data_IF_093274869442
#
_entry.id   IF_093274869442
#
_cell.length_a   1.000
_cell.length_b   1.000
_cell.length_c   1.000
_cell.angle_alpha   90.00
_cell.angle_beta   90.00
_cell.angle_gamma   90.00
#
_symmetry.space_group_name_H-M   'P 1'
#
loop_
_entity.id
_entity.type
_entity.pdbx_description
1 polymer ?
#
# COMPACT_ATOMS: atom_id res chain seq x y z
N UNK A 1 8.19 6.76 -3.06
CA UNK A 1 8.85 6.57 -2.11
C UNK A 1 8.36 5.62 -1.60
N UNK A 2 9.30 4.42 -1.13
CA UNK A 2 9.15 3.00 -0.64
C UNK A 2 10.23 3.51 1.05
N UNK A 3 9.77 3.40 2.30
CA UNK A 3 11.51 3.98 3.23
C UNK A 3 10.66 3.78 4.55
N UNK A 4 11.65 3.18 5.29
CA UNK A 4 11.09 3.54 6.89
C UNK A 4 11.90 4.29 7.45
N UNK A 5 11.75 4.08 9.18
CA UNK A 5 12.81 4.63 9.80
C UNK A 5 13.32 6.00 9.98
N UNK A 6 14.34 6.44 9.81
CA UNK A 6 14.89 7.75 9.82
C UNK A 6 14.36 8.33 8.54
N UNK A 7 15.04 7.81 7.07
CA UNK A 7 14.85 8.27 6.00
C UNK A 7 13.03 8.84 5.65
N UNK A 8 12.16 8.09 6.50
CA UNK A 8 10.74 8.58 6.31
C UNK A 8 10.19 9.74 7.21
N UNK A 9 10.98 9.53 8.69
CA UNK A 9 11.04 11.20 9.45
C UNK A 9 11.74 12.08 8.72
N UNK A 10 12.66 11.79 7.99
CA UNK A 10 13.11 13.05 7.02
C UNK A 10 12.15 13.60 5.74
N UNK A 11 11.55 12.81 5.43
CA UNK A 11 10.73 12.78 4.38
C UNK A 11 9.59 14.01 5.20
N UNK A 12 8.92 13.23 5.92
CA UNK A 12 7.89 13.63 7.19
C UNK A 12 8.13 15.32 7.19
N UNK A 13 9.27 15.53 7.60
CA UNK A 13 9.70 17.32 8.24
C UNK A 13 9.97 18.21 6.80
N UNK A 14 10.19 17.62 5.39
CA UNK A 14 10.14 18.34 4.45
C UNK A 14 8.82 18.67 3.77
N UNK A 15 7.57 17.72 4.15
CA UNK A 15 6.56 17.80 3.16
C UNK A 15 5.82 19.29 3.58
N UNK A 16 5.29 20.00 2.50
CA UNK A 16 5.27 19.92 1.34
C UNK A 16 6.46 19.92 0.13
N UNK A 17 7.39 20.65 0.49
CA UNK A 17 8.37 21.46 -0.46
C UNK A 17 9.23 19.90 -1.60
N UNK A 18 9.62 18.93 -0.62
CA UNK A 18 10.11 17.77 -1.05
C UNK A 18 9.28 16.53 -1.47
N UNK A 19 7.82 17.07 -1.30
CA UNK A 19 7.06 15.47 -1.95
C UNK A 19 7.16 14.94 -3.18
N UNK A 20 7.07 13.45 -3.09
CA UNK A 20 7.53 12.74 -3.96
C UNK A 20 5.87 12.42 -4.56
N UNK A 21 5.26 12.19 -6.08
CA UNK A 21 4.72 11.94 -6.65
C UNK A 21 3.60 10.60 -5.41
N UNK A 22 4.46 9.63 -5.34
CA UNK A 22 3.91 8.54 -4.60
C UNK A 22 4.67 8.18 -3.52
N UNK A 23 4.02 7.81 -2.40
CA UNK A 23 4.52 7.23 -1.22
C UNK A 23 3.97 5.79 -0.83
N UNK A 24 4.55 4.78 -0.25
CA UNK A 24 3.98 3.39 -0.02
C UNK A 24 4.21 3.25 1.48
N UNK A 25 3.51 3.69 2.08
CA UNK A 25 3.74 3.42 3.99
C UNK A 25 3.03 2.38 4.26
N UNK A 26 3.15 1.47 5.22
CA UNK A 26 2.21 0.23 6.14
C UNK A 26 1.35 1.74 6.87
N UNK A 27 0.30 0.95 7.79
CA UNK A 27 -0.12 1.91 9.02
C UNK A 27 0.63 2.64 9.75
N UNK A 28 1.71 1.72 10.09
CA UNK A 28 2.37 2.04 11.33
C UNK A 28 3.44 3.20 10.58
N UNK A 29 3.79 3.42 9.71
CA UNK A 29 4.55 4.22 8.56
C UNK A 29 4.03 5.42 8.60
N UNK A 30 2.60 5.15 8.58
CA UNK A 30 1.50 6.19 7.82
C UNK A 30 1.18 6.59 9.26
N UNK A 31 1.65 6.83 10.39
CA UNK A 31 1.20 7.01 11.63
C UNK A 31 2.35 7.79 11.54
N UNK A 32 3.85 7.59 11.60
CA UNK A 32 5.04 8.16 12.04
C UNK A 32 4.87 9.27 10.96
N UNK A 33 4.72 9.13 9.97
CA UNK A 33 4.00 9.90 8.86
C UNK A 33 3.33 11.43 9.11
N UNK A 34 2.18 11.41 9.91
CA UNK A 34 1.17 11.90 10.10
C UNK A 34 1.56 12.30 11.76
N UNK A 35 2.47 11.59 12.62
CA UNK A 35 2.18 12.08 14.03
C UNK A 35 1.01 11.20 14.61
N UNK A 36 0.72 10.51 14.11
CA UNK A 36 -0.32 9.60 14.92
C UNK A 36 0.06 8.26 15.39
N UNK A 37 -1.03 7.71 16.14
CA UNK A 37 -0.64 6.30 16.47
C UNK A 37 -1.31 5.08 15.11
N UNK A 38 -0.36 4.71 14.63
CA UNK A 38 -0.21 3.26 13.30
C UNK A 38 -1.13 2.45 13.78
N UNK A 39 -0.51 2.02 15.19
CA UNK A 39 -1.76 0.89 15.47
C UNK A 39 -3.20 0.74 16.06
N UNK A 40 -3.36 1.96 16.22
CA UNK A 40 -4.86 2.26 15.76
C UNK A 40 -5.27 2.41 14.48
N UNK A 41 -4.62 2.63 13.85
CA UNK A 41 -4.62 3.12 12.41
C UNK A 41 -5.27 1.52 11.80
N UNK A 42 -4.25 0.92 12.25
CA UNK A 42 -3.82 -0.75 11.86
C UNK A 42 -5.49 -1.51 12.37
N UNK A 43 -6.04 -1.80 13.33
CA UNK A 43 -6.92 -2.04 14.20
C UNK A 43 -8.21 -1.76 13.64
N UNK A 44 -8.23 -0.82 13.07
CA UNK A 44 -9.48 -0.02 12.32
C UNK A 44 -9.73 0.06 10.90
N UNK A 45 -8.45 -0.07 10.26
CA UNK A 45 -8.79 -0.98 9.11
C UNK A 45 -8.89 -2.64 9.08
N UNK A 46 -8.59 -3.02 9.75
CA UNK A 46 -9.12 -4.85 10.42
C UNK A 46 -10.47 -4.50 10.38
N UNK A 47 -11.31 -3.80 11.09
CA UNK A 47 -12.30 -3.98 10.90
C UNK A 47 -13.33 -3.48 10.16
N UNK A 48 -12.91 -2.85 9.21
CA UNK A 48 -13.11 -2.34 7.38
C UNK A 48 -13.34 -1.20 7.52
N UNK A 49 -12.63 -0.27 9.26
CA UNK A 49 -13.55 1.22 8.82
C UNK A 49 -11.67 1.43 8.77
N UNK A 50 -11.91 2.56 7.12
CA UNK A 50 -10.85 3.21 6.42
C UNK A 50 -10.60 4.62 6.60
N UNK A 51 -11.97 5.27 7.44
CA UNK A 51 -11.92 7.29 7.11
C UNK A 51 -10.48 7.57 7.74
N UNK A 52 -10.26 7.30 8.71
CA UNK A 52 -8.79 7.50 9.61
C UNK A 52 -7.60 7.48 9.12
N UNK A 53 -7.43 6.36 7.92
CA UNK A 53 -6.66 5.55 7.14
C UNK A 53 -6.63 6.73 5.64
N UNK A 54 -7.80 7.09 5.51
CA UNK A 54 -7.95 8.13 4.15
C UNK A 54 -7.41 9.63 5.06
N UNK A 55 -8.27 9.99 5.85
CA UNK A 55 -7.93 11.27 6.19
C UNK A 55 -6.42 11.66 6.77
N UNK A 56 -5.65 10.39 7.16
CA UNK A 56 -4.38 10.43 7.31
C UNK A 56 -3.66 10.66 6.26
N UNK A 57 -3.48 9.93 5.37
CA UNK A 57 -3.14 9.83 3.83
C UNK A 57 -3.12 11.19 2.86
N UNK A 58 -4.67 11.89 3.03
CA UNK A 58 -4.69 13.24 2.31
C UNK A 58 -4.30 14.29 3.02
N UNK A 59 -3.83 14.06 4.28
CA UNK A 59 -2.71 15.17 5.47
C UNK A 59 -1.66 15.29 4.74
N UNK A 60 -0.98 14.26 4.06
CA UNK A 60 0.54 14.20 3.96
C UNK A 60 0.56 15.15 2.06
N UNK A 61 0.26 16.69 2.89
CA UNK A 61 0.26 17.33 1.40
C UNK A 61 1.08 17.85 0.44
N UNK A 62 0.76 17.45 -0.77
CA UNK A 62 2.20 17.63 -1.68
C UNK A 62 1.90 16.29 -2.35
N UNK A 63 1.90 15.55 -2.00
CA UNK A 63 1.99 13.72 -2.37
C UNK A 63 0.56 13.80 -3.10
N UNK A 64 0.72 13.14 -4.46
CA UNK A 64 -0.52 13.09 -5.53
C UNK A 64 -1.22 11.67 -5.07
N UNK A 65 -0.40 10.68 -4.72
CA UNK A 65 -0.92 9.46 -4.31
C UNK A 65 -0.45 8.74 -3.53
N UNK A 66 -0.96 8.02 -2.52
CA UNK A 66 -0.51 7.48 -1.32
C UNK A 66 -0.97 5.98 -1.31
N UNK A 67 -0.07 4.69 -1.33
CA UNK A 67 -0.58 3.44 -1.43
C UNK A 67 -0.75 3.46 -0.03
N UNK A 68 -1.75 2.81 0.90
CA UNK A 68 -1.24 2.26 2.82
C UNK A 68 -1.61 0.84 2.00
N UNK A 69 -0.04 -0.16 2.41
CA UNK A 69 -0.74 -1.04 2.75
C UNK A 69 -0.85 -1.56 4.24
N UNK A 70 -2.11 -2.45 4.28
CA UNK A 70 -2.55 -3.49 5.76
C UNK A 70 -2.63 -4.61 5.30
N UNK A 71 -1.59 -5.46 5.64
CA UNK A 71 -1.11 -6.93 5.67
C UNK A 71 -1.97 -7.15 5.01
N UNK A 72 -2.88 -8.79 5.31
CA UNK A 72 -3.38 -9.56 4.95
C UNK A 72 -5.06 -8.86 4.36
N UNK A 73 -5.24 -6.89 5.26
CA UNK A 73 -6.36 -7.10 4.64
C UNK A 73 -6.54 -5.96 3.51
N UNK A 74 -5.10 -5.89 2.65
CA UNK A 74 -4.87 -5.70 1.47
C UNK A 74 -3.88 -4.33 1.60
N UNK A 75 -4.95 -3.59 0.52
CA UNK A 75 -4.26 -2.19 0.43
C UNK A 75 -5.42 -0.90 0.62
N UNK A 76 -4.91 0.24 0.39
CA UNK A 76 -5.89 1.63 -0.10
C UNK A 76 -5.05 2.09 -1.05
N UNK A 77 -5.11 2.69 -2.25
CA UNK A 77 -4.93 3.86 -2.62
C UNK A 77 -5.59 5.10 -2.56
N UNK A 78 -4.95 6.25 -2.09
CA UNK A 78 -5.74 7.26 -2.28
C UNK A 78 -4.96 8.49 -2.47
N UNK A 79 -6.39 9.29 -3.64
CA UNK A 79 -5.64 10.28 -3.82
C UNK A 79 -6.34 11.15 -3.19
N UNK A 80 -6.43 12.76 -4.20
CA UNK A 80 -6.98 14.38 -3.63
C UNK A 80 -8.92 13.68 -3.48
N UNK A 81 -8.89 12.91 -4.51
CA UNK A 81 -10.48 12.98 -5.13
C UNK A 81 -11.17 11.65 -4.49
N UNK A 82 -10.12 10.51 -4.89
CA UNK A 82 -11.18 9.02 -4.71
C UNK A 82 -9.74 8.32 -3.82
N UNK A 83 -10.43 7.55 -3.31
CA UNK A 83 -10.16 6.18 -2.60
C UNK A 83 -10.34 4.87 -3.22
N UNK A 84 -10.04 3.79 -3.04
CA UNK A 84 -9.95 2.58 -3.23
C UNK A 84 -8.88 1.49 -2.17
N UNK A 85 -10.45 0.44 -1.94
CA UNK A 85 -9.94 -0.57 -0.85
C UNK A 85 -9.51 -1.58 -2.48
N UNK A 86 -8.40 -2.37 -2.04
CA UNK A 86 -8.15 -3.62 -2.84
C UNK A 86 -7.64 -4.61 -1.41
N UNK A 87 -8.22 -5.86 -1.61
CA UNK A 87 -8.37 -7.00 -0.90
C UNK A 87 -8.12 -8.39 -1.29
N UNK A 88 -7.25 -9.57 -0.83
CA UNK A 88 -6.60 -10.56 -1.44
C UNK A 88 -7.66 -11.85 -0.90
N UNK A 89 -8.47 -12.94 -1.58
CA UNK A 89 -8.68 -13.89 -1.29
C UNK A 89 -7.63 -14.50 -0.01
N UNK A 90 -7.65 -15.06 1.09
CA UNK A 90 -7.42 -15.52 1.89
C UNK A 90 -5.82 -16.49 1.40
N UNK A 91 -4.35 -16.26 1.66
CA UNK A 91 -3.35 -17.46 1.05
C UNK A 91 -2.49 -17.85 2.64
N UNK A 92 -2.35 -19.28 1.99
CA UNK A 92 -1.16 -19.53 3.56
C UNK A 92 0.49 -18.39 3.22
N UNK A 93 0.72 -17.82 4.87
CA UNK A 93 1.46 -16.82 4.53
C UNK A 93 2.64 -17.54 5.03
N UNK A 94 3.56 -17.67 4.06
CA UNK A 94 5.00 -18.22 3.96
C UNK A 94 6.30 -17.44 4.53
N UNK A 95 6.01 -15.63 4.15
CA UNK A 95 7.14 -14.64 4.39
C UNK A 95 6.47 -13.57 4.49
N UNK A 96 6.66 -12.60 5.26
CA UNK A 96 6.37 -11.07 4.45
C UNK A 96 7.20 -10.33 3.75
N UNK A 97 8.56 -11.02 4.02
CA UNK A 97 9.63 -10.50 3.64
C UNK A 97 9.87 -10.19 2.05
N UNK A 98 9.77 -8.62 1.52
CA UNK A 98 9.85 -8.04 0.19
C UNK A 98 8.06 -8.63 -0.55
N UNK A 99 7.19 -8.46 0.64
CA UNK A 99 5.83 -8.54 0.06
C UNK A 99 5.37 -6.79 -0.26
N UNK A 100 6.13 -5.48 0.37
CA UNK A 100 6.19 -4.51 0.07
C UNK A 100 6.54 -4.12 -0.75
N UNK A 101 8.10 -4.76 -1.17
CA UNK A 101 8.38 -4.10 -2.43
C UNK A 101 7.83 -5.01 -3.83
N UNK A 102 7.38 -6.50 -3.33
CA UNK A 102 6.90 -6.86 -4.87
C UNK A 102 5.51 -5.89 -4.77
N UNK A 103 4.55 -5.68 -3.99
CA UNK A 103 3.23 -5.05 -3.93
C UNK A 103 3.72 -3.22 -4.59
N UNK A 104 4.76 -2.36 -4.35
CA UNK A 104 5.13 -1.63 -5.23
C UNK A 104 5.41 -1.65 -6.56
N UNK A 105 6.31 -2.60 -6.96
CA UNK A 105 6.54 -3.46 -8.32
C UNK A 105 5.37 -3.54 -9.02
N UNK A 106 4.56 -4.16 -8.45
CA UNK A 106 3.13 -4.91 -9.27
C UNK A 106 2.49 -3.41 -9.57
N UNK A 107 1.96 -2.50 -8.76
CA UNK A 107 1.69 -1.25 -8.71
C UNK A 107 2.38 -0.62 -9.99
N UNK A 108 3.62 -0.16 -10.36
CA UNK A 108 3.97 0.39 -10.85
C UNK A 108 4.43 -0.57 -12.53
N UNK A 109 4.20 -1.81 -12.56
CA UNK A 109 4.09 -2.47 -13.76
C UNK A 109 3.07 -2.14 -14.41
N UNK A 110 2.17 -2.05 -13.57
CA UNK A 110 0.74 -1.87 -14.44
C UNK A 110 0.39 -0.80 -14.66
N UNK A 111 0.85 0.63 -14.05
CA UNK A 111 0.98 1.86 -14.03
C UNK A 111 1.84 2.28 -15.66
N UNK A 112 3.02 1.53 -15.49
CA UNK A 112 3.61 1.62 -16.98
C UNK A 112 3.26 0.88 -17.94
N UNK A 113 1.75 0.12 -18.41
CA UNK A 113 1.03 -0.18 -19.28
C UNK A 113 0.06 0.54 -19.27
N UNK A 114 -0.53 1.85 -18.39
CA UNK A 114 -1.25 2.27 -18.82
C UNK A 114 -2.68 2.23 -17.98
N UNK A 115 -2.35 1.58 -17.16
CA UNK A 115 -3.76 0.97 -16.58
C UNK A 115 -4.30 2.14 -15.45
N UNK A 116 -5.64 1.69 -15.29
CA UNK A 116 -6.63 2.78 -14.28
C UNK A 116 -5.82 2.84 -12.98
N UNK A 117 -5.73 3.64 -12.13
CA UNK A 117 -5.47 3.72 -10.77
C UNK A 117 -6.20 2.23 -9.87
N UNK A 118 -7.29 2.04 -10.08
CA UNK A 118 -7.78 0.96 -9.61
C UNK A 118 -7.17 -0.43 -9.66
N UNK A 119 -7.07 -0.50 -10.81
CA UNK A 119 -6.48 -1.34 -11.60
C UNK A 119 -4.79 -1.92 -10.94
N UNK A 120 -4.26 -0.55 -11.16
CA UNK A 120 -2.71 -0.70 -10.56
C UNK A 120 -2.75 -1.16 -8.83
N UNK A 121 -3.75 -0.53 -8.45
CA UNK A 121 -4.20 -0.84 -6.82
C UNK A 121 -4.10 -2.48 -7.00
N UNK A 122 -5.02 -3.00 -7.48
CA UNK A 122 -5.41 -4.60 -7.88
C UNK A 122 -4.57 -5.23 -8.14
N UNK A 123 -3.40 -4.73 -9.04
CA UNK A 123 -2.11 -5.86 -9.59
C UNK A 123 -0.71 -5.59 -7.85
N UNK A 124 -1.21 -4.49 -7.44
CA UNK A 124 -0.06 -4.32 -5.95
C UNK A 124 -0.70 -5.13 -4.95
N UNK A 125 -1.92 -5.31 -4.98
CA UNK A 125 -2.53 -6.24 -3.63
C UNK A 125 -2.09 -7.83 -4.39
N UNK A 126 -2.44 -8.44 -5.55
CA UNK A 126 -1.38 -9.64 -6.18
C UNK A 126 -0.27 -9.74 -6.09
N UNK A 127 0.32 -8.95 -6.31
CA UNK A 127 1.85 -9.18 -6.56
C UNK A 127 2.21 -9.32 -4.88
N UNK A 128 2.26 -8.29 -4.10
CA UNK A 128 2.44 -8.74 -2.01
C UNK A 128 2.07 -9.88 -2.06
N UNK A 129 0.37 -10.35 -2.35
CA UNK A 129 0.20 -11.35 -1.58
C UNK A 129 0.55 -12.50 -2.22
N UNK A 130 1.17 -12.52 -3.81
CA UNK A 130 1.61 -13.43 -4.24
C UNK A 130 3.37 -14.04 -3.56
N UNK A 131 4.06 -12.81 -3.00
CA UNK A 131 5.23 -12.93 -2.56
C UNK A 131 5.14 -13.35 -1.09
N UNK A 132 3.94 -12.76 -0.27
CA UNK A 132 3.73 -13.42 1.19
C UNK A 132 3.46 -14.67 1.04
N UNK A 133 2.92 -15.81 -0.20
CA UNK A 133 2.56 -17.22 -0.36
C UNK A 133 4.01 -17.83 -0.63
N UNK A 134 4.92 -17.18 -0.84
CA UNK A 134 6.38 -17.95 -0.94
C UNK A 134 7.58 -17.46 0.27
N UNK A 135 7.90 -18.99 0.38
CA UNK A 135 9.25 -18.78 1.29
C UNK A 135 10.14 -17.67 1.01
N UNK A 136 10.75 -17.15 2.16
CA UNK A 136 11.70 -15.88 2.29
C UNK A 136 11.71 -14.87 1.44
N UNK A 137 12.45 -14.46 0.69
CA UNK A 137 12.32 -13.16 0.03
C UNK A 137 12.09 -13.66 -1.28
N UNK A 138 11.85 -14.74 -1.80
CA UNK A 138 10.95 -14.79 -2.92
C UNK A 138 10.76 -14.21 -3.79
N UNK A 139 10.82 -13.90 -4.94
CA UNK A 139 10.11 -13.13 -5.73
C UNK A 139 9.04 -13.60 -6.54
N UNK A 140 7.38 -13.32 -7.15
CA UNK A 140 6.62 -13.72 -7.29
C UNK A 140 6.79 -13.83 -8.82
N UNK A 141 6.25 -15.13 -9.93
CA UNK A 141 6.49 -14.82 -11.06
C UNK A 141 5.26 -14.08 -11.85
N UNK A 142 4.87 -13.58 -12.69
CA UNK A 142 3.97 -12.85 -13.44
C UNK A 142 2.61 -14.06 -13.16
N UNK A 143 2.51 -15.42 -13.62
CA UNK A 143 1.75 -16.04 -13.66
C UNK A 143 1.37 -16.44 -12.02
N UNK A 144 2.15 -16.33 -11.27
CA UNK A 144 1.91 -16.34 -9.62
C UNK A 144 0.94 -15.60 -8.87
N UNK A 145 1.04 -13.95 -9.45
CA UNK A 145 0.80 -12.85 -9.57
C UNK A 145 -0.71 -12.81 -9.70
N UNK A 146 -0.73 -13.26 -10.71
CA UNK A 146 -2.28 -13.37 -12.29
C UNK A 146 -3.28 -14.32 -11.15
N UNK A 147 -2.65 -15.53 -10.30
CA UNK A 147 -3.47 -16.36 -10.14
C UNK A 147 -4.04 -15.85 -8.58
N UNK A 148 -3.42 -14.84 -7.76
CA UNK A 148 -4.32 -14.20 -6.97
C UNK A 148 -5.85 -13.57 -7.14
N UNK A 149 -6.37 -14.04 -6.40
CA UNK A 149 -8.07 -12.97 -6.86
C UNK A 149 -7.96 -11.95 -5.31
N UNK A 150 -8.35 -10.90 -6.49
CA UNK A 150 -8.45 -10.00 -5.56
C UNK A 150 -9.52 -8.62 -5.64
N UNK A 151 -10.57 -8.48 -4.54
CA UNK A 151 -11.95 -7.75 -4.86
C UNK A 151 -11.37 -6.59 -4.75
N UNK A 152 -11.98 -5.67 -5.09
CA UNK A 152 -11.59 -3.77 -5.03
C UNK A 152 -12.90 -3.31 -4.97
N UNK A 153 -12.90 -1.87 -4.05
CA UNK A 153 -14.67 -1.34 -3.84
C UNK A 153 -13.72 0.30 -3.94
N UNK A 154 -14.43 1.18 -4.77
CA UNK A 154 -14.21 2.50 -4.40
C UNK A 154 -15.05 2.76 -3.41
N UNK A 155 -14.59 3.32 -2.35
CA UNK A 155 -14.34 4.28 -0.63
C UNK A 155 -15.33 5.61 -1.03
#
# INVERSE_FOLDING_TARGET
>A
VDTSDQPLQELAARLPDCAPDLVKPNSVELGQLCGIDGDSLESAATRGQFDDVVAAARGLHGIAEVIVTLGGTGALLITEHDAWHAWPEPVEVKSTVGAGDSSLAGFLLARTRGDQPENCLRAAVAWGTAAAALPGSTMPTPSQADAIHVSLTHL
#
